data_IF_946780967955
#
_entry.id   IF_946780967955
#
_cell.length_a   1.000
_cell.length_b   1.000
_cell.length_c   1.000
_cell.angle_alpha   90.00
_cell.angle_beta   90.00
_cell.angle_gamma   90.00
#
_symmetry.space_group_name_H-M   'P 1'
#
loop_
_entity.id
_entity.type
_entity.pdbx_description
1 polymer ?
#
# COMPACT_ATOMS: atom_id res chain seq x y z
N UNK A 1 10.75 23.57 40.63
CA UNK A 1 10.23 24.29 39.82
C UNK A 1 10.79 25.28 39.03
N UNK A 2 12.07 25.21 38.40
CA UNK A 2 12.91 25.94 37.68
C UNK A 2 12.90 25.76 36.04
N UNK A 3 12.59 24.65 35.47
CA UNK A 3 12.83 24.25 33.87
C UNK A 3 12.32 25.28 33.04
N UNK A 4 11.41 25.99 33.12
CA UNK A 4 10.41 26.50 31.78
C UNK A 4 10.82 27.83 31.89
N UNK A 5 12.26 28.61 32.43
CA UNK A 5 12.39 30.00 31.06
C UNK A 5 13.75 29.71 30.53
N UNK A 6 14.31 28.90 29.92
CA UNK A 6 15.22 28.45 29.09
C UNK A 6 14.64 29.11 27.55
N UNK A 7 13.63 28.66 27.39
CA UNK A 7 13.16 28.68 25.88
C UNK A 7 12.64 30.32 25.19
N UNK A 8 12.41 31.42 25.74
CA UNK A 8 12.58 32.48 25.67
C UNK A 8 13.35 33.11 24.48
N UNK A 9 14.40 32.95 24.01
CA UNK A 9 15.60 33.35 23.29
C UNK A 9 15.65 32.90 22.10
N UNK A 10 14.95 31.81 21.88
CA UNK A 10 14.76 31.29 20.04
C UNK A 10 13.79 31.91 19.24
N UNK A 11 12.79 32.95 20.12
CA UNK A 11 11.62 33.24 19.40
C UNK A 11 12.11 34.77 18.84
N UNK A 12 13.43 35.04 18.41
CA UNK A 12 13.61 36.66 18.10
C UNK A 12 13.75 36.67 16.28
N UNK A 13 13.49 35.26 15.53
CA UNK A 13 13.76 35.37 14.50
C UNK A 13 12.28 34.66 13.57
N UNK A 14 11.13 34.58 14.16
CA UNK A 14 9.96 34.57 13.56
C UNK A 14 9.65 35.45 12.52
N UNK A 15 9.60 34.96 11.20
CA UNK A 15 9.85 35.65 9.71
C UNK A 15 8.19 36.37 10.07
N UNK A 16 8.48 37.98 9.68
CA UNK A 16 6.74 38.35 10.00
C UNK A 16 6.45 38.17 8.36
N UNK A 17 5.15 38.09 8.11
CA UNK A 17 4.36 38.32 6.93
C UNK A 17 4.04 39.52 6.61
N UNK A 18 4.43 39.50 5.58
CA UNK A 18 3.33 41.35 4.92
C UNK A 18 2.30 41.08 5.51
N UNK A 19 1.58 42.43 5.91
CA UNK A 19 -0.13 42.76 6.29
C UNK A 19 -0.96 43.15 4.85
N UNK A 20 -0.37 42.66 3.75
CA UNK A 20 -1.24 42.19 2.50
C UNK A 20 -1.15 40.85 2.28
N UNK A 21 -0.56 40.37 2.62
CA UNK A 21 -0.54 38.75 2.61
C UNK A 21 -1.19 38.31 1.88
N UNK A 22 -2.84 38.05 2.95
CA UNK A 22 -3.85 37.12 2.94
C UNK A 22 -4.49 38.18 1.45
N UNK A 23 -4.43 38.76 1.36
CA UNK A 23 -5.33 39.43 -0.24
C UNK A 23 -4.18 39.05 -1.68
N UNK A 24 -3.13 38.97 -1.22
CA UNK A 24 -1.79 38.92 -2.62
C UNK A 24 -2.66 37.28 -2.71
N UNK A 25 -2.55 36.39 -1.60
CA UNK A 25 -2.89 34.93 -1.86
C UNK A 25 -4.27 34.75 -2.16
N UNK A 26 -5.20 35.60 -1.80
CA UNK A 26 -6.33 35.33 -2.14
C UNK A 26 -6.61 36.01 -3.46
N UNK A 27 -5.82 36.91 -4.36
CA UNK A 27 -5.96 37.52 -5.49
C UNK A 27 -5.39 36.31 -6.55
N UNK A 28 -4.28 35.80 -6.15
CA UNK A 28 -3.57 35.05 -6.83
C UNK A 28 -4.55 33.31 -7.10
N UNK A 29 -5.45 33.18 -5.81
CA UNK A 29 -6.42 32.25 -6.13
C UNK A 29 -7.32 32.43 -6.83
N UNK A 30 -7.50 33.42 -7.07
CA UNK A 30 -8.67 34.39 -8.21
C UNK A 30 -8.47 34.18 -9.76
N UNK A 31 -6.78 34.58 -9.75
CA UNK A 31 -6.43 34.59 -10.98
C UNK A 31 -6.01 33.06 -11.21
N UNK A 32 -6.09 31.99 -10.81
CA UNK A 32 -6.18 30.52 -11.20
C UNK A 32 -7.24 30.04 -11.66
N UNK A 33 -8.20 30.57 -10.71
CA UNK A 33 -9.61 29.93 -11.32
C UNK A 33 -10.08 30.74 -12.62
N UNK A 34 -9.47 32.17 -12.43
CA UNK A 34 -10.18 32.83 -14.18
C UNK A 34 -9.02 32.40 -15.62
N UNK A 35 -7.41 32.41 -15.16
CA UNK A 35 -6.49 31.69 -15.78
C UNK A 35 -5.33 31.23 -15.50
N UNK A 36 -5.94 29.73 -15.40
CA UNK A 36 -5.04 28.33 -15.00
C UNK A 36 -3.81 28.06 -16.22
N UNK A 37 -3.03 29.30 -15.57
CA UNK A 37 -1.87 29.14 -16.18
C UNK A 37 -0.47 29.10 -15.29
N UNK A 38 1.01 28.24 -15.35
CA UNK A 38 2.02 27.57 -14.81
C UNK A 38 2.54 28.61 -13.97
N UNK A 39 2.20 29.65 -14.90
CA UNK A 39 3.28 30.73 -13.45
C UNK A 39 1.86 31.44 -12.59
N UNK A 40 1.00 31.46 -12.69
CA UNK A 40 -0.33 31.57 -11.52
C UNK A 40 0.11 30.64 -10.54
N UNK A 41 0.06 28.98 -11.31
CA UNK A 41 0.18 27.80 -10.64
C UNK A 41 1.25 27.80 -9.45
N UNK A 42 2.61 28.37 -10.13
CA UNK A 42 4.38 28.38 -9.24
C UNK A 42 3.87 29.31 -8.65
N UNK A 43 3.37 30.61 -8.52
CA UNK A 43 3.74 31.64 -7.31
C UNK A 43 2.50 31.56 -6.57
N UNK A 44 1.04 30.73 -6.50
CA UNK A 44 0.33 29.88 -5.39
C UNK A 44 0.79 29.27 -4.52
N UNK A 45 1.85 28.41 -5.34
CA UNK A 45 1.96 27.00 -4.68
C UNK A 45 3.37 27.88 -3.90
N UNK A 46 4.09 28.73 -4.25
CA UNK A 46 5.03 29.93 -3.17
C UNK A 46 4.36 30.15 -2.32
N UNK A 47 2.83 30.51 -2.10
CA UNK A 47 1.97 31.44 -1.40
C UNK A 47 2.09 30.74 -0.18
N UNK A 48 1.36 29.38 -0.62
CA UNK A 48 1.08 28.26 0.27
C UNK A 48 1.89 27.87 1.05
N UNK A 49 3.24 27.90 0.59
CA UNK A 49 4.84 27.05 0.90
C UNK A 49 4.87 27.92 2.47
N UNK A 50 5.12 29.92 2.32
CA UNK A 50 5.36 30.62 3.04
C UNK A 50 4.66 30.76 3.92
N UNK A 51 3.39 30.51 3.57
CA UNK A 51 2.07 30.73 4.71
C UNK A 51 2.27 29.46 5.75
N UNK A 52 2.64 28.31 5.03
CA UNK A 52 2.51 26.68 5.78
C UNK A 52 3.76 27.14 6.83
N UNK A 53 4.93 27.43 6.15
CA UNK A 53 6.05 27.68 7.38
C UNK A 53 6.15 28.79 8.32
N UNK A 54 4.93 29.38 8.17
CA UNK A 54 4.96 31.13 9.62
C UNK A 54 4.17 30.15 9.91
N UNK A 55 3.13 29.49 9.83
CA UNK A 55 2.21 28.49 10.39
C UNK A 55 2.56 27.45 11.52
N UNK A 56 3.29 26.86 10.75
CA UNK A 56 4.34 25.51 11.15
C UNK A 56 5.37 26.16 12.50
N UNK A 57 5.94 27.28 12.16
CA UNK A 57 7.02 27.79 13.19
C UNK A 57 6.32 28.13 14.49
N UNK A 58 4.81 28.95 14.43
CA UNK A 58 4.34 29.38 14.99
C UNK A 58 3.63 28.35 16.22
N UNK A 59 3.49 26.99 15.55
CA UNK A 59 2.64 25.90 16.38
C UNK A 59 1.30 26.03 16.14
N UNK A 60 0.27 26.52 14.89
CA UNK A 60 -0.90 26.67 14.70
C UNK A 60 -1.05 25.96 14.49
N UNK A 61 -2.48 24.87 14.38
CA UNK A 61 -2.97 24.22 13.82
C UNK A 61 -3.40 24.32 12.19
N UNK A 62 -3.48 25.82 12.43
CA UNK A 62 -4.01 26.48 10.68
C UNK A 62 -3.09 26.36 9.39
N UNK A 63 -1.97 25.49 9.97
CA UNK A 63 -1.08 25.30 8.79
C UNK A 63 -1.45 23.43 8.08
N UNK A 64 -2.71 22.89 8.52
CA UNK A 64 -3.11 21.43 8.43
C UNK A 64 -3.98 22.33 7.35
N UNK A 65 -4.78 23.09 6.95
CA UNK A 65 -6.06 23.94 6.29
C UNK A 65 -4.98 24.16 5.18
N UNK A 66 -4.15 24.97 5.28
CA UNK A 66 -3.35 25.64 4.23
C UNK A 66 -2.71 24.18 3.22
N UNK A 67 -2.40 23.25 3.97
CA UNK A 67 -2.15 21.82 3.51
C UNK A 67 -2.79 21.64 2.04
N UNK A 68 -3.98 21.35 3.35
CA UNK A 68 -4.82 20.48 2.39
C UNK A 68 -5.46 21.38 1.50
N UNK A 69 -5.28 22.68 1.56
CA UNK A 69 -6.35 23.52 0.26
C UNK A 69 -5.33 23.59 -0.65
N UNK A 70 -3.94 23.97 -0.29
CA UNK A 70 -3.07 23.72 -1.12
C UNK A 70 -3.42 21.66 -1.99
N UNK A 71 -2.91 21.40 -1.41
CA UNK A 71 -3.52 19.94 -1.99
C UNK A 71 -4.68 19.53 -2.67
N UNK A 72 -5.88 20.07 -2.83
CA UNK A 72 -7.01 20.15 -3.19
C UNK A 72 -6.84 21.09 -4.42
N UNK A 73 -5.87 21.98 -4.24
CA UNK A 73 -6.17 22.59 -5.48
C UNK A 73 -4.90 22.17 -6.68
N UNK A 74 -4.17 21.46 -6.18
CA UNK A 74 -3.11 20.67 -7.14
C UNK A 74 -3.81 19.49 -7.80
N UNK A 75 -5.04 18.82 -7.03
CA UNK A 75 -5.30 17.36 -7.50
C UNK A 75 -6.39 18.39 -8.39
N UNK A 76 -6.80 19.35 -8.95
CA UNK A 76 -8.01 19.84 -9.70
C UNK A 76 -7.42 19.56 -11.39
N UNK A 77 -8.53 18.52 -11.87
CA UNK A 77 -7.72 18.44 -13.23
C UNK A 77 -7.62 18.81 -14.23
N UNK A 78 -8.25 19.97 -14.53
CA UNK A 78 -7.12 21.31 -15.12
C UNK A 78 -5.93 21.67 -14.65
N UNK A 79 -5.68 21.57 -13.38
CA UNK A 79 -4.24 21.78 -12.98
C UNK A 79 -3.20 20.96 -13.21
N UNK A 80 -3.90 19.22 -13.15
CA UNK A 80 -3.13 17.89 -14.07
C UNK A 80 -2.73 18.29 -15.22
N UNK A 81 -3.73 18.35 -15.93
CA UNK A 81 -3.51 18.31 -17.22
C UNK A 81 -2.64 19.68 -17.85
N UNK A 82 -2.88 20.74 -17.42
CA UNK A 82 -1.66 22.10 -17.73
C UNK A 82 -0.20 21.37 -17.38
N UNK A 83 -0.45 20.69 -15.79
CA UNK A 83 1.45 20.16 -15.68
C UNK A 83 1.98 18.89 -16.43
N UNK A 84 0.84 17.95 -16.99
CA UNK A 84 0.92 17.00 -18.33
C UNK A 84 1.62 17.54 -19.26
N UNK A 85 0.95 19.02 -19.61
CA UNK A 85 0.93 19.43 -20.84
C UNK A 85 2.80 20.09 -20.99
N UNK A 86 2.75 20.77 -19.96
CA UNK A 86 4.26 21.42 -19.57
C UNK A 86 5.57 20.16 -19.46
N UNK A 87 4.95 18.99 -18.98
CA UNK A 87 6.09 18.27 -19.61
C UNK A 87 5.73 17.20 -20.59
N UNK A 88 5.10 17.45 -21.54
CA UNK A 88 5.21 17.57 -22.97
C UNK A 88 6.05 18.10 -23.97
N UNK A 89 5.71 19.12 -23.41
CA UNK A 89 6.57 20.37 -23.94
C UNK A 89 8.41 20.76 -23.61
N UNK A 90 8.77 19.69 -22.83
CA UNK A 90 9.68 20.04 -22.31
C UNK A 90 10.64 18.73 -22.68
N UNK A 91 9.88 17.62 -22.99
CA UNK A 91 10.13 16.43 -23.74
C UNK A 91 10.51 16.28 -25.25
N UNK A 92 9.67 17.20 -25.29
CA UNK A 92 9.68 17.37 -27.21
C UNK A 92 11.14 18.28 -27.55
N UNK A 93 11.06 18.99 -26.46
CA UNK A 93 12.19 20.28 -27.10
C UNK A 93 13.85 20.25 -26.49
N UNK A 94 13.97 19.06 -25.48
CA UNK A 94 14.87 18.10 -25.22
C UNK A 94 15.91 17.63 -26.24
N UNK A 95 15.18 16.99 -27.39
CA UNK A 95 15.83 16.29 -28.68
C UNK A 95 16.77 17.43 -29.18
N UNK A 96 17.58 17.88 -29.08
CA UNK A 96 18.59 18.37 -30.08
C UNK A 96 18.35 17.76 -31.62
N UNK A 97 18.45 17.72 -32.38
CA UNK A 97 18.68 17.79 -33.95
C UNK A 97 19.92 17.70 -34.14
N UNK A 98 20.81 17.54 -33.52
CA UNK A 98 22.59 17.57 -33.62
C UNK A 98 22.22 16.47 -35.31
N UNK A 99 21.92 17.24 -36.28
CA UNK A 99 22.05 17.26 -37.53
C UNK A 99 23.57 16.14 -37.47
N UNK A 100 23.43 14.87 -38.03
CA UNK A 100 24.08 14.10 -38.19
C UNK A 100 24.59 14.49 -39.71
N UNK A 101 25.70 14.90 -39.68
CA UNK A 101 26.16 16.09 -40.73
C UNK A 101 27.30 14.48 -41.20
N UNK A 102 26.62 13.56 -42.18
CA UNK A 102 27.36 12.18 -42.41
C UNK A 102 28.49 13.04 -43.09
N UNK A 103 29.66 12.82 -42.59
CA UNK A 103 30.77 12.73 -42.93
C UNK A 103 31.40 11.50 -42.97
N UNK A 104 31.49 11.06 -44.45
CA UNK A 104 31.63 10.38 -45.26
C UNK A 104 33.38 10.04 -44.59
N UNK A 105 33.91 9.26 -43.93
CA UNK A 105 35.29 8.78 -44.22
C UNK A 105 35.56 7.67 -45.38
N UNK A 106 36.32 7.71 -46.10
CA UNK A 106 36.72 6.68 -47.14
C UNK A 106 37.94 6.11 -46.09
N UNK A 107 37.37 4.71 -46.10
CA UNK A 107 38.16 3.60 -45.23
C UNK A 107 39.63 3.72 -46.13
N UNK A 108 40.76 4.07 -45.45
CA UNK A 108 42.46 3.54 -46.13
C UNK A 108 42.45 2.45 -44.91
N UNK A 109 42.95 1.14 -45.54
CA UNK A 109 43.20 0.34 -45.03
C UNK A 109 44.74 0.39 -44.14
N UNK A 110 44.75 0.25 -42.61
CA UNK A 110 45.55 0.38 -41.78
C UNK A 110 46.52 -1.19 -41.47
N UNK A 111 47.50 -1.02 -41.86
CA UNK A 111 48.08 -2.71 -41.39
C UNK A 111 48.14 -2.49 -40.01
N UNK A 112 48.11 -3.89 -39.36
CA UNK A 112 47.84 -3.93 -38.22
C UNK A 112 50.26 -4.84 -38.32
N UNK A 113 50.97 -4.15 -37.31
CA UNK A 113 51.93 -4.92 -37.00
C UNK A 113 51.97 -6.04 -35.84
N UNK A 114 52.24 -7.02 -36.05
CA UNK A 114 52.53 -8.00 -34.61
C UNK A 114 53.67 -7.23 -33.82
N UNK A 115 53.12 -8.02 -32.74
CA UNK A 115 53.88 -8.32 -31.45
C UNK A 115 54.09 -7.25 -30.31
N UNK A 116 53.49 -7.24 -29.84
CA UNK A 116 54.34 -7.15 -28.44
C UNK A 116 53.39 -8.10 -27.03
N UNK A 117 54.13 -9.14 -26.93
CA UNK A 117 53.93 -9.70 -25.29
C UNK A 117 54.64 -9.29 -23.96
N UNK A 118 53.66 -8.72 -23.32
CA UNK A 118 53.98 -8.35 -21.86
C UNK A 118 53.25 -8.95 -20.76
N UNK A 119 53.70 -9.58 -19.73
CA UNK A 119 53.14 -10.43 -18.85
C UNK A 119 52.47 -9.65 -17.78
N UNK A 120 51.16 -9.87 -17.69
CA UNK A 120 50.37 -9.74 -16.28
C UNK A 120 50.34 -10.63 -15.49
N UNK A 121 51.01 -10.37 -14.30
CA UNK A 121 50.58 -10.61 -12.76
C UNK A 121 49.61 -10.82 -12.72
N UNK A 122 49.79 -12.02 -11.83
CA UNK A 122 47.98 -12.19 -11.04
C UNK A 122 48.52 -11.31 -9.50
N UNK A 123 47.34 -10.86 -8.93
CA UNK A 123 47.37 -9.88 -7.70
C UNK A 123 46.66 -11.52 -6.49
N UNK A 124 47.47 -11.64 -5.59
CA UNK A 124 47.23 -12.29 -4.79
C UNK A 124 46.19 -12.06 -4.29
N UNK A 125 45.61 -13.49 -3.11
CA UNK A 125 44.20 -13.47 -2.35
C UNK A 125 44.27 -12.41 -1.58
N UNK A 126 43.49 -11.65 -0.89
CA UNK A 126 43.17 -11.07 0.22
C UNK A 126 42.20 -11.88 0.68
N UNK A 127 42.48 -12.11 1.71
CA UNK A 127 41.77 -12.34 3.09
C UNK A 127 40.73 -11.61 3.65
N UNK A 128 39.47 -11.68 3.63
CA UNK A 128 38.48 -10.59 4.10
C UNK A 128 37.91 -11.46 5.20
N UNK A 129 38.92 -11.25 6.43
CA UNK A 129 38.44 -11.37 7.71
C UNK A 129 37.10 -10.46 8.20
N UNK A 130 36.49 -11.52 8.81
CA UNK A 130 34.65 -10.99 8.92
C UNK A 130 34.34 -9.64 9.94
N UNK A 131 33.71 -9.01 9.55
CA UNK A 131 32.87 -7.55 9.99
C UNK A 131 32.04 -8.36 10.67
N UNK A 132 31.76 -8.51 11.91
CA UNK A 132 30.76 -9.21 12.71
C UNK A 132 30.24 -7.78 12.78
N UNK A 133 29.25 -7.24 11.79
CA UNK A 133 28.21 -6.15 12.25
C UNK A 133 27.09 -6.57 13.72
N UNK A 134 27.76 -6.05 15.07
CA UNK A 134 26.52 -5.95 15.78
C UNK A 134 25.56 -4.67 15.11
N UNK A 135 24.43 -6.08 14.86
CA UNK A 135 23.36 -5.37 14.77
C UNK A 135 22.40 -4.61 16.24
N UNK A 136 22.65 -3.80 16.52
CA UNK A 136 22.37 -3.00 17.27
C UNK A 136 20.62 -2.69 17.75
N UNK A 137 19.41 -3.33 17.89
CA UNK A 137 18.14 -3.11 17.82
C UNK A 137 18.16 -1.96 18.56
N UNK A 138 17.31 -0.92 17.98
CA UNK A 138 16.84 0.39 18.63
C UNK A 138 16.02 -0.40 19.46
N UNK A 139 16.08 0.40 20.69
CA UNK A 139 14.63 0.03 21.92
C UNK A 139 13.58 0.91 20.99
N UNK A 140 12.64 -0.03 21.19
CA UNK A 140 11.43 -0.12 20.89
C UNK A 140 10.53 1.26 22.05
N UNK A 141 10.45 2.18 20.94
CA UNK A 141 9.42 3.41 21.74
C UNK A 141 7.81 3.06 21.66
N UNK A 142 7.87 2.87 23.06
CA UNK A 142 6.59 2.52 23.46
C UNK A 142 5.89 3.78 22.99
N UNK A 143 4.52 3.27 21.75
CA UNK A 143 3.54 4.03 21.42
C UNK A 143 2.59 4.23 22.06
N UNK A 144 2.25 5.19 23.17
CA UNK A 144 1.32 5.34 24.24
C UNK A 144 -0.19 5.59 23.06
N UNK A 145 -1.26 4.54 23.47
CA UNK A 145 -2.37 4.84 22.42
C UNK A 145 -2.89 5.91 22.66
N UNK A 146 -3.43 6.84 21.21
CA UNK A 146 -4.12 7.94 21.50
C UNK A 146 -5.41 7.87 21.35
N UNK A 147 -5.79 7.70 22.75
CA UNK A 147 -7.49 7.80 22.59
C UNK A 147 -8.12 8.71 22.09
N UNK A 148 -8.48 8.53 20.81
CA UNK A 148 -9.42 8.81 20.14
C UNK A 148 -10.75 8.94 20.72
N UNK A 149 -11.00 10.38 21.27
CA UNK A 149 -12.67 10.63 21.88
C UNK A 149 -13.84 10.44 20.63
N UNK A 150 -14.19 9.16 20.44
CA UNK A 150 -15.58 8.98 19.58
C UNK A 150 -16.36 9.92 19.75
N UNK A 151 -16.61 10.47 19.52
CA UNK A 151 -18.02 11.86 19.66
C UNK A 151 -19.52 10.89 18.94
N UNK A 152 -19.93 10.57 19.90
CA UNK A 152 -21.42 9.80 19.78
C UNK A 152 -21.96 11.13 19.63
N UNK A 153 -23.25 11.60 18.81
CA UNK A 153 -23.96 12.25 18.75
C UNK A 153 -24.11 12.40 17.21
N UNK A 154 -25.31 11.42 17.07
CA UNK A 154 -26.50 11.12 15.84
C UNK A 154 -27.49 10.59 16.09
N UNK A 155 -28.34 10.51 17.06
CA UNK A 155 -29.70 10.07 17.07
C UNK A 155 -30.49 11.20 18.12
N UNK A 156 -31.32 11.82 17.14
CA UNK A 156 -32.66 12.33 17.47
C UNK A 156 -32.83 13.65 16.50
N UNK A 157 -33.28 12.79 14.87
CA UNK A 157 -34.06 13.64 14.07
C UNK A 157 -35.24 13.02 13.32
N UNK A 158 -35.94 12.41 13.77
CA UNK A 158 -37.14 11.54 13.61
C UNK A 158 -38.57 12.40 14.28
N UNK A 159 -39.25 13.54 13.34
CA UNK A 159 -40.61 13.20 13.73
C UNK A 159 -40.84 15.45 13.72
N UNK A 160 -41.85 15.31 12.26
CA UNK A 160 -42.64 16.35 12.28
C UNK A 160 -42.43 16.37 10.50
N UNK A 161 -43.89 15.94 9.84
CA UNK A 161 -44.44 16.38 9.00
C UNK A 161 -45.01 17.98 8.40
N UNK A 162 -45.12 18.45 8.44
CA UNK A 162 -46.23 19.26 7.80
C UNK A 162 -46.55 19.23 6.27
N UNK A 163 -48.05 19.39 6.53
CA UNK A 163 -49.37 19.02 4.91
C UNK A 163 -48.85 20.21 4.77
N UNK A 164 -48.56 19.88 2.82
CA UNK A 164 -49.34 21.12 2.05
C UNK A 164 -49.48 22.67 2.10
N UNK A 165 -49.19 23.80 1.12
CA UNK A 165 -50.18 23.55 -0.41
C UNK A 165 -49.36 24.07 -1.37
N UNK A 166 -49.39 23.12 -2.70
CA UNK A 166 -49.89 24.18 -3.84
C UNK A 166 -49.55 25.59 -4.07
N UNK A 167 -48.56 25.81 -5.02
CA UNK A 167 -48.47 27.13 -5.65
C UNK A 167 -47.59 27.05 -7.28
N UNK A 168 -48.42 27.61 -7.93
CA UNK A 168 -48.02 27.86 -9.39
C UNK A 168 -47.16 28.89 -9.33
N UNK A 169 -46.49 28.48 -10.68
CA UNK A 169 -45.54 30.20 -10.71
C UNK A 169 -44.42 28.62 -11.79
N UNK A 170 -44.53 28.62 -12.84
CA UNK A 170 -44.85 29.19 -14.08
C UNK A 170 -43.92 30.44 -14.16
N UNK A 171 -42.57 29.97 -14.98
CA UNK A 171 -41.49 31.19 -15.75
C UNK A 171 -40.90 29.96 -16.83
N UNK A 172 -42.06 30.64 -17.91
CA UNK A 172 -41.71 30.36 -19.48
C UNK A 172 -40.06 31.00 -19.32
N UNK A 173 -38.83 30.43 -19.76
CA UNK A 173 -37.65 30.43 -20.50
C UNK A 173 -37.12 28.87 -21.40
N UNK A 174 -37.83 29.36 -22.38
CA UNK A 174 -37.56 27.98 -23.80
C UNK A 174 -36.49 28.74 -24.27
N UNK A 175 -35.31 27.40 -24.13
CA UNK A 175 -34.52 27.73 -24.71
C UNK A 175 -34.03 26.30 -25.34
N UNK A 176 -34.34 26.46 -26.59
CA UNK A 176 -34.30 25.05 -27.37
C UNK A 176 -32.56 24.63 -27.45
N UNK A 177 -32.88 23.61 -26.55
CA UNK A 177 -31.57 22.69 -26.38
C UNK A 177 -31.75 21.47 -27.75
N UNK A 178 -31.48 21.87 -28.33
CA UNK A 178 -31.27 21.25 -30.31
C UNK A 178 -30.45 19.77 -29.45
N UNK A 179 -30.85 18.66 -29.35
CA UNK A 179 -30.51 17.14 -29.19
C UNK A 179 -29.03 17.24 -30.03
N UNK A 180 -28.19 17.39 -29.34
CA UNK A 180 -27.21 16.66 -30.40
C UNK A 180 -26.93 15.44 -29.77
N UNK A 181 -27.04 14.61 -30.72
CA UNK A 181 -26.85 12.95 -30.87
C UNK A 181 -25.51 12.81 -31.36
N UNK A 182 -24.78 12.45 -30.65
CA UNK A 182 -23.19 11.81 -30.17
C UNK A 182 -23.38 10.86 -31.15
N UNK A 183 -22.84 10.57 -32.44
CA UNK A 183 -22.78 9.55 -33.38
C UNK A 183 -21.43 8.03 -32.55
N UNK A 184 -21.89 7.71 -31.58
CA UNK A 184 -20.71 6.69 -31.33
C UNK A 184 -20.76 5.70 -32.56
N UNK A 185 -19.61 6.32 -33.58
CA UNK A 185 -18.47 4.98 -34.11
C UNK A 185 -17.40 5.05 -33.45
N UNK A 186 -17.28 4.20 -32.54
CA UNK A 186 -16.35 3.47 -31.85
C UNK A 186 -15.92 2.76 -32.75
N UNK A 187 -15.09 2.72 -33.74
CA UNK A 187 -14.63 1.68 -34.45
C UNK A 187 -13.91 1.20 -33.74
N UNK A 188 -13.95 -0.27 -32.94
CA UNK A 188 -12.94 -1.13 -32.64
C UNK A 188 -12.37 -1.42 -33.74
N UNK A 189 -11.10 -0.76 -33.46
CA UNK A 189 -9.22 -0.57 -34.54
C UNK A 189 -8.68 -1.37 -33.90
N UNK A 190 -9.28 -3.07 -34.31
CA UNK A 190 -8.00 -3.78 -33.69
C UNK A 190 -6.18 -3.69 -33.75
N UNK A 191 -5.91 -3.68 -32.62
CA UNK A 191 -4.70 -2.98 -32.32
C UNK A 191 -3.55 -3.50 -33.66
N UNK A 192 -3.57 -4.35 -34.16
CA UNK A 192 -2.96 -5.21 -35.43
C UNK A 192 -3.19 -3.78 -36.82
N UNK A 193 -4.49 -3.19 -37.09
CA UNK A 193 -4.21 -2.27 -37.72
C UNK A 193 -3.95 -0.69 -37.68
N UNK A 194 -3.88 -0.49 -36.10
CA UNK A 194 -2.69 0.79 -36.29
C UNK A 194 -1.26 0.36 -36.19
N UNK A 195 -0.41 -0.43 -35.89
CA UNK A 195 0.71 -0.76 -36.91
C UNK A 195 0.72 -1.59 -38.23
N UNK A 196 0.10 -1.59 -38.99
CA UNK A 196 -0.26 -1.58 -40.14
C UNK A 196 0.15 -0.20 -41.17
N UNK A 197 -0.24 0.90 -40.27
CA UNK A 197 -0.84 2.29 -40.90
C UNK A 197 0.77 2.92 -41.09
N UNK A 198 1.27 2.71 -39.64
CA UNK A 198 2.39 3.18 -39.44
C UNK A 198 3.70 3.17 -40.05
N UNK A 199 3.55 1.49 -40.35
CA UNK A 199 4.89 0.46 -41.06
C UNK A 199 4.72 1.32 -42.66
N UNK A 200 3.50 1.88 -43.02
CA UNK A 200 3.43 2.30 -44.44
C UNK A 200 4.24 3.49 -44.68
N UNK A 201 4.13 4.20 -43.56
CA UNK A 201 4.64 5.67 -43.52
C UNK A 201 6.25 5.91 -43.74
N UNK A 202 6.71 5.49 -42.84
CA UNK A 202 7.84 5.12 -42.66
C UNK A 202 9.03 3.82 -42.84
N UNK A 203 9.34 3.32 -43.55
CA UNK A 203 10.26 1.87 -43.75
C UNK A 203 11.45 2.21 -42.14
N UNK A 204 12.37 2.94 -42.31
CA UNK A 204 13.20 2.69 -41.05
C UNK A 204 13.20 2.91 -40.06
N UNK A 205 11.39 3.45 -39.86
CA UNK A 205 10.75 3.37 -38.35
C UNK A 205 10.29 2.31 -38.17
N UNK A 206 9.70 1.60 -39.09
CA UNK A 206 9.29 -0.12 -39.00
C UNK A 206 10.62 -0.89 -38.53
N UNK A 207 12.05 -0.60 -39.05
CA UNK A 207 12.92 -1.66 -38.69
C UNK A 207 13.16 -0.95 -37.22
N UNK A 208 12.97 -0.31 -36.63
CA UNK A 208 13.33 0.06 -35.45
C UNK A 208 12.03 -0.13 -34.35
N UNK A 209 11.20 -0.30 -34.77
CA UNK A 209 10.27 -0.69 -33.79
C UNK A 209 9.85 -2.23 -33.87
N UNK A 210 10.24 -3.03 -35.32
CA UNK A 210 10.27 -4.59 -34.79
C UNK A 210 11.30 -5.02 -34.23
N UNK A 211 12.66 -4.25 -33.67
CA UNK A 211 14.02 -4.74 -32.97
C UNK A 211 13.13 -4.01 -31.62
N UNK A 212 12.18 -3.23 -31.51
CA UNK A 212 11.90 -2.85 -29.91
C UNK A 212 10.81 -4.15 -29.45
N UNK A 213 10.18 -4.37 -30.91
CA UNK A 213 9.22 -5.59 -30.10
C UNK A 213 10.03 -6.80 -29.89
N UNK A 214 11.24 -7.31 -30.72
CA UNK A 214 11.72 -8.16 -30.66
C UNK A 214 12.38 -8.55 -29.60
N UNK A 215 13.41 -7.31 -29.09
CA UNK A 215 13.80 -7.48 -27.55
C UNK A 215 12.63 -7.15 -27.01
N UNK A 216 11.59 -6.83 -26.46
CA UNK A 216 10.51 -6.92 -25.69
C UNK A 216 10.28 -8.73 -25.63
N UNK A 217 10.07 -8.84 -26.64
CA UNK A 217 9.79 -10.37 -26.70
C UNK A 217 10.49 -11.30 -26.01
N UNK A 218 11.80 -11.20 -26.35
CA UNK A 218 12.95 -12.16 -25.54
C UNK A 218 13.24 -11.96 -24.43
N UNK A 219 12.50 -10.44 -23.74
CA UNK A 219 12.90 -9.96 -22.14
C UNK A 219 11.81 -10.88 -21.49
N UNK A 220 10.53 -10.58 -21.90
CA UNK A 220 9.46 -11.35 -21.60
C UNK A 220 9.37 -12.10 -21.52
N UNK A 221 10.13 -13.44 -22.60
CA UNK A 221 10.31 -15.08 -22.18
C UNK A 221 11.07 -15.11 -21.69
N UNK A 222 12.57 -14.00 -21.11
CA UNK A 222 13.21 -14.73 -19.90
C UNK A 222 12.51 -14.41 -18.88
N UNK A 223 11.69 -13.52 -18.76
CA UNK A 223 10.83 -13.16 -17.13
C UNK A 223 10.04 -14.33 -17.01
N UNK A 224 9.32 -14.75 -17.78
CA UNK A 224 8.43 -15.76 -17.71
C UNK A 224 8.52 -17.28 -17.24
N UNK A 225 10.22 -17.35 -18.25
CA UNK A 225 11.29 -18.50 -17.61
C UNK A 225 11.35 -19.10 -16.36
N UNK A 226 12.07 -17.69 -15.83
CA UNK A 226 12.27 -17.29 -14.66
C UNK A 226 11.00 -17.39 -13.60
N UNK A 227 10.42 -17.32 -13.66
CA UNK A 227 9.09 -17.08 -13.06
C UNK A 227 8.58 -18.39 -13.24
N UNK A 228 8.29 -18.98 -14.30
CA UNK A 228 8.21 -20.75 -14.01
C UNK A 228 9.01 -21.74 -13.45
N UNK A 229 10.46 -21.04 -13.34
CA UNK A 229 11.37 -21.93 -12.84
C UNK A 229 11.14 -21.54 -10.86
N UNK A 230 10.76 -20.80 -10.63
CA UNK A 230 10.88 -19.84 -9.08
C UNK A 230 9.42 -20.45 -8.97
N UNK A 231 8.53 -20.83 -9.90
CA UNK A 231 6.81 -21.77 -8.89
C UNK A 231 7.58 -23.19 -8.85
N UNK A 232 7.73 -23.86 -10.39
CA UNK A 232 8.53 -25.10 -9.87
C UNK A 232 9.05 -25.00 -8.33
N UNK A 233 9.88 -24.20 -8.12
CA UNK A 233 10.91 -24.68 -6.89
C UNK A 233 9.91 -24.53 -5.82
N UNK A 234 9.24 -23.88 -5.61
CA UNK A 234 8.12 -23.64 -4.70
C UNK A 234 7.41 -24.76 -4.29
N UNK A 235 6.97 -25.50 -5.51
CA UNK A 235 5.97 -26.58 -5.55
C UNK A 235 6.87 -27.71 -5.04
N UNK A 236 8.22 -27.94 -5.42
CA UNK A 236 8.92 -29.32 -5.11
C UNK A 236 9.14 -28.64 -3.54
N UNK A 237 9.95 -27.49 -2.71
CA UNK A 237 9.43 -27.31 -1.52
C UNK A 237 8.41 -27.49 -0.74
N UNK A 238 7.20 -27.36 -1.44
CA UNK A 238 5.91 -27.72 -0.50
C UNK A 238 5.81 -29.30 -0.49
N UNK A 239 5.67 -29.65 -1.30
CA UNK A 239 5.70 -31.49 -2.13
C UNK A 239 6.43 -31.94 -0.89
N UNK A 240 7.89 -31.62 -0.51
CA UNK A 240 8.41 -32.11 0.08
C UNK A 240 8.23 -31.65 1.40
N UNK A 241 7.82 -30.75 2.21
CA UNK A 241 7.21 -30.65 3.41
C UNK A 241 5.85 -31.39 3.51
N UNK A 242 4.74 -31.34 3.13
CA UNK A 242 4.10 -32.32 2.72
C UNK A 242 4.10 -33.61 2.92
N UNK A 243 4.98 -33.85 2.30
CA UNK A 243 6.00 -35.72 2.21
C UNK A 243 6.46 -36.11 4.35
N UNK A 244 7.50 -34.68 4.44
CA UNK A 244 7.95 -34.72 5.82
C UNK A 244 6.58 -34.86 6.57
N UNK A 245 5.61 -34.06 6.59
CA UNK A 245 4.55 -34.11 7.38
C UNK A 245 3.65 -35.38 7.87
N UNK A 246 3.65 -35.71 6.11
CA UNK A 246 3.22 -37.64 6.06
C UNK A 246 3.79 -38.40 6.68
N UNK A 247 5.25 -38.76 6.87
CA UNK A 247 6.25 -39.03 7.77
C UNK A 247 6.83 -39.12 8.74
N UNK A 248 6.05 -37.59 9.24
CA UNK A 248 5.90 -37.77 10.59
C UNK A 248 4.88 -37.96 11.68
N UNK A 249 3.91 -37.95 11.03
CA UNK A 249 2.24 -38.69 11.21
C UNK A 249 2.50 -40.36 11.64
N UNK A 250 3.00 -40.83 10.31
CA UNK A 250 3.12 -42.22 10.61
C UNK A 250 4.47 -42.80 11.58
N UNK A 251 5.09 -41.64 11.67
CA UNK A 251 6.21 -42.38 13.13
C UNK A 251 6.33 -41.86 14.37
N UNK A 252 4.95 -40.88 14.66
CA UNK A 252 4.51 -40.76 15.97
C UNK A 252 3.58 -42.03 16.36
N UNK A 253 2.54 -42.22 15.22
CA UNK A 253 1.32 -43.51 15.30
C UNK A 253 2.46 -44.59 15.54
N UNK A 254 3.35 -45.09 15.26
CA UNK A 254 4.51 -46.19 15.70
C UNK A 254 4.79 -45.89 17.37
N UNK A 255 5.43 -45.00 17.20
CA UNK A 255 6.13 -44.82 18.86
C UNK A 255 4.90 -44.41 20.34
N UNK A 256 4.09 -44.28 19.39
CA UNK A 256 2.44 -44.36 20.29
C UNK A 256 1.85 -46.04 20.70
N UNK A 257 2.03 -46.22 19.80
CA UNK A 257 2.21 -48.09 20.15
C UNK A 257 2.50 -48.63 21.53
N UNK A 258 4.37 -47.98 20.94
CA UNK A 258 5.55 -48.69 22.01
C UNK A 258 4.97 -48.25 23.75
N UNK A 259 4.42 -47.00 23.71
CA UNK A 259 4.57 -46.04 25.00
C UNK A 259 3.57 -46.90 26.09
N UNK A 260 2.40 -47.84 25.64
CA UNK A 260 1.46 -48.14 26.73
C UNK A 260 1.74 -49.83 26.66
N UNK A 261 2.94 -49.78 26.97
CA UNK A 261 3.20 -51.44 27.31
C UNK A 261 3.99 -51.14 28.64
N UNK A 262 4.38 -49.68 29.25
CA UNK A 262 5.27 -49.86 30.59
C UNK A 262 4.91 -48.63 31.13
N UNK A 263 3.65 -48.74 31.59
CA UNK A 263 2.99 -47.96 32.88
C UNK A 263 2.47 -48.40 33.59
N UNK A 264 3.30 -49.23 34.79
CA UNK A 264 3.18 -49.74 36.04
C UNK A 264 4.02 -48.45 36.89
N UNK A 265 2.87 -47.85 37.89
CA UNK A 265 3.77 -46.82 38.89
C UNK A 265 4.85 -46.00 38.94
N UNK A 266 4.64 -45.07 38.20
CA UNK A 266 4.79 -43.30 38.92
C UNK A 266 4.23 -42.50 38.91
N UNK A 267 3.31 -41.85 39.70
CA UNK A 267 3.05 -40.55 39.86
C UNK A 267 3.54 -39.52 40.26
N UNK A 268 4.21 -38.95 38.73
CA UNK A 268 4.27 -37.76 38.72
C UNK A 268 3.66 -37.20 37.55
N UNK A 269 2.77 -36.41 38.22
CA UNK A 269 1.90 -35.52 37.43
C UNK A 269 2.51 -34.51 36.77
N UNK A 270 2.74 -34.21 35.23
CA UNK A 270 3.04 -33.07 34.66
C UNK A 270 1.89 -31.63 34.59
N UNK A 271 1.96 -31.23 35.56
CA UNK A 271 1.73 -30.13 35.64
C UNK A 271 2.52 -29.27 34.85
N UNK A 272 1.18 -28.57 33.22
CA UNK A 272 1.80 -27.92 32.93
C UNK A 272 1.24 -26.44 33.12
N UNK A 273 1.31 -25.72 33.99
CA UNK A 273 0.81 -24.82 34.49
C UNK A 273 0.60 -23.52 33.57
N UNK A 274 -0.48 -23.36 32.98
CA UNK A 274 -1.05 -22.26 32.04
C UNK A 274 -1.28 -21.25 32.44
N UNK A 275 -0.58 -20.47 33.71
CA UNK A 275 -1.34 -19.22 34.19
C UNK A 275 -0.50 -18.29 34.16
N UNK A 276 0.66 -18.28 33.48
CA UNK A 276 1.87 -17.36 32.90
C UNK A 276 1.66 -16.37 31.75
N UNK A 277 0.65 -16.47 30.94
CA UNK A 277 -0.18 -15.96 30.01
C UNK A 277 -1.18 -14.44 30.02
N UNK A 278 -1.10 -14.72 31.10
CA UNK A 278 -2.49 -13.35 31.60
C UNK A 278 -2.15 -12.30 32.65
N UNK A 279 -0.98 -12.13 32.84
CA UNK A 279 -0.55 -10.87 33.20
C UNK A 279 -0.53 -9.40 32.70
N UNK A 280 -2.00 -8.83 32.69
CA UNK A 280 -2.26 -7.43 32.37
C UNK A 280 -3.42 -7.47 32.10
N UNK A 281 -4.74 -7.72 33.41
CA UNK A 281 -5.42 -6.81 33.93
C UNK A 281 -5.60 -6.19 35.14
N UNK A 282 -6.27 -4.43 34.58
CA UNK A 282 -6.08 -3.58 35.81
C UNK A 282 -6.58 -4.36 37.07
N UNK A 283 -6.24 -3.77 38.36
CA UNK A 283 -6.76 -3.46 39.60
C UNK A 283 -7.65 -3.45 39.93
N UNK A 284 -8.52 -4.65 39.87
CA UNK A 284 -10.33 -4.38 40.70
C UNK A 284 -10.12 -4.98 42.29
N UNK A 285 -11.00 -4.22 42.68
CA UNK A 285 -10.73 -4.49 44.48
C UNK A 285 -11.39 -5.76 44.50
N UNK A 286 -10.57 -6.47 45.94
CA UNK A 286 -11.00 -7.85 46.45
C UNK A 286 -12.29 -7.90 46.74
N UNK A 287 -12.81 -8.28 46.36
CA UNK A 287 -14.18 -9.05 47.38
C UNK A 287 -13.53 -10.25 48.19
N UNK A 288 -14.40 -10.61 49.24
CA UNK A 288 -14.05 -11.60 50.14
C UNK A 288 -14.29 -12.79 49.82
N UNK A 289 -13.55 -14.18 50.34
CA UNK A 289 -13.41 -15.17 49.78
C UNK A 289 -14.85 -15.97 50.52
N UNK A 290 -15.41 -16.54 49.75
CA UNK A 290 -16.64 -17.61 50.21
C UNK A 290 -15.91 -18.96 50.74
N UNK A 291 -16.18 -19.49 52.02
CA UNK A 291 -15.82 -20.55 52.45
C UNK A 291 -16.03 -21.70 51.62
N UNK A 292 -15.46 -22.90 51.28
CA UNK A 292 -15.82 -24.27 51.36
C UNK A 292 -17.02 -24.61 51.25
N UNK A 293 -18.48 -25.22 50.92
CA UNK A 293 -19.29 -25.90 51.12
C UNK A 293 -19.34 -26.95 50.57
N UNK A 294 -18.71 -28.04 51.29
CA UNK A 294 -18.87 -29.42 50.38
C UNK A 294 -20.11 -30.03 50.27
N UNK A 295 -20.88 -29.63 49.06
CA UNK A 295 -21.75 -30.10 48.85
C UNK A 295 -21.96 -31.78 47.89
N UNK A 296 -22.17 -32.37 48.56
CA UNK A 296 -22.20 -34.11 48.54
C UNK A 296 -23.49 -34.13 47.54
N UNK A 297 -23.56 -33.87 46.44
CA UNK A 297 -24.76 -33.84 45.32
C UNK A 297 -24.69 -34.64 44.95
N UNK A 298 -25.13 -36.03 44.60
CA UNK A 298 -25.55 -37.19 44.12
C UNK A 298 -25.84 -37.09 42.75
N UNK A 299 -25.09 -37.01 41.72
CA UNK A 299 -25.04 -37.99 40.83
C UNK A 299 -26.09 -38.70 39.57
N UNK A 300 -27.26 -37.32 39.80
CA UNK A 300 -28.12 -37.37 38.49
C UNK A 300 -27.45 -36.99 37.12
N UNK A 301 -27.45 -38.02 36.55
CA UNK A 301 -27.00 -38.18 34.98
C UNK A 301 -28.18 -37.30 34.36
N UNK A 302 -27.86 -35.70 34.63
CA UNK A 302 -28.92 -34.94 33.22
C UNK A 302 -28.11 -35.72 32.14
N UNK A 303 -29.67 -36.19 31.40
CA UNK A 303 -29.67 -36.88 30.09
C UNK A 303 -29.72 -35.40 29.07
N UNK A 304 -28.19 -35.96 29.19
CA UNK A 304 -27.44 -34.66 28.13
C UNK A 304 -28.10 -34.75 26.74
N UNK A 305 -28.82 -34.09 26.30
CA UNK A 305 -29.05 -33.80 24.91
C UNK A 305 -28.09 -33.91 23.64
N UNK A 306 -27.98 -34.63 23.18
CA UNK A 306 -26.86 -35.20 22.05
C UNK A 306 -26.26 -33.44 21.97
N UNK A 307 -24.85 -33.44 22.60
CA UNK A 307 -24.33 -31.82 22.12
C UNK A 307 -24.18 -32.13 20.45
N UNK A 308 -24.65 -31.01 19.98
CA UNK A 308 -24.50 -30.62 18.73
C UNK A 308 -23.13 -31.11 18.43
N UNK A 309 -22.67 -32.20 17.45
CA UNK A 309 -21.47 -32.19 17.06
C UNK A 309 -20.39 -31.46 16.74
N UNK A 310 -19.54 -31.89 17.97
CA UNK A 310 -18.61 -30.66 18.02
C UNK A 310 -17.44 -30.83 17.11
N UNK A 311 -17.72 -31.80 15.99
CA UNK A 311 -16.53 -32.34 14.63
C UNK A 311 -17.27 -31.49 14.03
N UNK A 312 -18.44 -31.20 13.59
CA UNK A 312 -19.37 -29.93 12.60
C UNK A 312 -18.86 -28.99 12.87
N UNK A 313 -19.30 -28.29 14.13
CA UNK A 313 -18.53 -26.85 14.84
C UNK A 313 -16.90 -26.97 14.31
N UNK A 314 -15.96 -27.38 14.79
CA UNK A 314 -14.61 -27.28 14.73
C UNK A 314 -14.26 -27.30 13.15
N UNK A 315 -15.04 -28.15 12.08
CA UNK A 315 -14.81 -28.38 10.74
C UNK A 315 -15.15 -26.66 10.06
N UNK A 316 -16.53 -25.82 10.32
CA UNK A 316 -17.21 -24.72 9.84
C UNK A 316 -16.29 -23.60 10.29
N UNK A 317 -15.54 -23.65 11.59
CA UNK A 317 -14.74 -22.44 11.88
C UNK A 317 -13.04 -23.19 11.34
N UNK A 318 -12.55 -23.93 10.92
CA UNK A 318 -11.67 -24.32 10.69
C UNK A 318 -11.56 -23.61 8.84
N UNK A 319 -13.29 -23.87 8.54
CA UNK A 319 -13.35 -23.27 6.79
C UNK A 319 -13.48 -21.66 6.88
N UNK A 320 -13.97 -21.24 8.14
CA UNK A 320 -14.01 -19.72 7.62
C UNK A 320 -12.23 -19.40 8.22
N UNK A 321 -11.62 -19.89 8.94
CA UNK A 321 -10.07 -19.20 8.86
C UNK A 321 -9.26 -19.67 7.79
N UNK A 322 -9.46 -20.76 7.13
CA UNK A 322 -8.71 -21.17 5.74
C UNK A 322 -9.31 -20.15 4.41
N UNK A 323 -10.42 -20.11 4.21
CA UNK A 323 -11.28 -18.75 3.52
C UNK A 323 -11.01 -17.54 3.58
N UNK A 324 -10.63 -17.36 4.82
CA UNK A 324 -10.42 -15.38 5.19
C UNK A 324 -9.28 -15.77 4.75
N UNK A 325 -8.24 -16.33 5.17
CA UNK A 325 -6.72 -16.62 4.89
C UNK A 325 -6.25 -16.05 3.65
N UNK A 326 -6.91 -17.10 2.51
CA UNK A 326 -6.99 -17.29 0.94
C UNK A 326 -7.70 -15.86 0.50
N UNK A 327 -8.90 -15.29 0.41
CA UNK A 327 -9.53 -14.74 0.31
C UNK A 327 -7.99 -12.69 0.84
N UNK A 328 -7.60 -12.82 1.93
CA UNK A 328 -6.54 -11.80 2.61
C UNK A 328 -5.35 -11.66 1.87
N UNK A 329 -4.75 -13.16 1.40
CA UNK A 329 -3.21 -13.12 0.14
C UNK A 329 -3.94 -12.81 -0.98
N UNK A 330 -4.90 -13.18 -1.82
CA UNK A 330 -5.92 -12.73 -2.50
C UNK A 330 -5.67 -11.07 -3.02
N UNK A 331 -6.04 -10.62 -1.82
CA UNK A 331 -6.55 -8.71 -2.07
C UNK A 331 -5.33 -7.93 -2.12
N UNK A 332 -4.34 -8.50 -0.83
CA UNK A 332 -3.34 -8.30 -0.84
C UNK A 332 -2.11 -8.21 -2.29
N UNK A 333 -1.94 -9.25 -2.91
CA UNK A 333 -1.30 -9.60 -3.69
C UNK A 333 -1.92 -8.60 -4.84
N UNK A 334 -3.12 -8.74 -5.32
CA UNK A 334 -3.89 -7.66 -6.18
C UNK A 334 -3.49 -6.11 -5.89
N UNK A 335 -3.40 -5.65 -4.76
CA UNK A 335 -2.81 -4.21 -4.26
C UNK A 335 -1.47 -3.59 -4.62
N UNK A 336 -0.68 -5.17 -4.20
CA UNK A 336 0.76 -4.94 -4.57
C UNK A 336 1.34 -5.00 -6.06
N UNK A 337 0.20 -5.86 -7.04
CA UNK A 337 0.38 -6.02 -8.12
C UNK A 337 0.42 -4.55 -8.90
N UNK A 338 -0.71 -3.65 -8.41
CA UNK A 338 -1.50 -2.61 -9.17
C UNK A 338 -0.37 -1.51 -8.29
N UNK A 339 -0.38 -1.25 -7.90
CA UNK A 339 0.92 -0.11 -7.16
C UNK A 339 2.00 -0.86 -7.51
N UNK A 340 2.93 -1.79 -7.78
CA UNK A 340 4.19 -1.94 -8.31
C UNK A 340 4.00 -1.87 -9.90
N UNK A 341 2.85 -2.12 -10.28
CA UNK A 341 2.74 -1.64 -11.98
C UNK A 341 3.34 0.22 -12.23
N UNK A 342 2.11 0.98 -11.38
CA UNK A 342 2.30 2.09 -11.24
C UNK A 342 3.48 2.84 -11.11
N UNK A 343 4.33 2.08 -10.02
CA UNK A 343 5.94 2.70 -9.27
C UNK A 343 6.52 2.08 -10.38
N UNK A 344 6.97 1.19 -11.14
CA UNK A 344 7.79 0.83 -12.59
C UNK A 344 7.71 1.72 -13.31
N UNK A 345 6.49 2.49 -14.12
CA UNK A 345 5.91 3.13 -14.84
C UNK A 345 6.17 4.59 -14.72
N UNK A 346 6.87 4.81 -13.51
CA UNK A 346 7.07 5.99 -12.79
C UNK A 346 8.85 5.61 -12.47
N UNK A 347 8.94 5.65 -12.57
CA UNK A 347 10.44 4.66 -11.85
C UNK A 347 11.46 5.51 -12.96
N UNK A 348 12.73 6.22 -12.46
CA UNK A 348 13.56 6.92 -13.38
C UNK A 348 13.14 8.05 -14.65
N UNK A 349 11.81 8.74 -13.92
CA UNK A 349 11.66 9.87 -14.37
C UNK A 349 11.75 11.15 -14.15
N UNK A 350 12.91 10.83 -12.87
CA UNK A 350 13.55 11.86 -12.29
C UNK A 350 13.18 12.17 -10.58
N UNK A 351 13.68 13.36 -10.68
CA UNK A 351 13.50 13.73 -8.70
C UNK A 351 12.25 13.75 -8.32
N UNK A 352 11.33 14.42 -8.85
CA UNK A 352 9.95 14.84 -8.58
C UNK A 352 9.56 13.62 -8.98
N UNK A 353 9.53 12.43 -9.57
CA UNK A 353 8.43 11.25 -9.69
C UNK A 353 9.46 10.37 -8.38
N UNK A 354 10.08 10.61 -7.39
CA UNK A 354 10.49 9.84 -6.27
C UNK A 354 9.68 10.71 -4.68
N UNK A 355 9.02 11.49 -5.16
CA UNK A 355 8.45 11.97 -3.68
C UNK A 355 7.07 11.16 -3.98
N UNK A 356 6.56 11.02 -5.11
CA UNK A 356 5.36 10.48 -5.89
C UNK A 356 5.43 9.05 -5.40
N UNK A 357 6.29 8.24 -6.13
CA UNK A 357 6.82 6.85 -5.91
C UNK A 357 6.37 6.83 -4.28
N UNK A 358 7.35 7.36 -3.44
CA UNK A 358 6.94 7.55 -1.78
C UNK A 358 5.65 7.79 -1.37
N UNK A 359 4.65 8.33 -1.94
CA UNK A 359 3.57 8.41 -1.24
C UNK A 359 2.42 6.83 -1.81
N UNK A 360 2.72 6.90 -3.03
CA UNK A 360 2.48 5.75 -3.62
C UNK A 360 2.58 4.27 -2.77
N UNK A 361 3.92 4.31 -2.36
CA UNK A 361 4.28 3.35 -1.37
C UNK A 361 3.48 3.33 0.29
N UNK A 362 3.08 4.67 0.62
CA UNK A 362 2.48 5.10 1.66
C UNK A 362 0.90 4.40 1.30
N UNK A 363 0.39 4.77 0.63
CA UNK A 363 -1.00 4.36 -0.03
C UNK A 363 -1.16 2.98 -0.33
N UNK A 364 -0.33 2.41 -1.15
CA UNK A 364 -0.39 0.58 -0.95
C UNK A 364 -0.11 0.19 0.77
N UNK A 365 0.89 0.56 1.44
CA UNK A 365 0.27 0.12 2.79
C UNK A 365 -0.46 0.32 3.74
N UNK A 366 -1.52 1.72 3.65
CA UNK A 366 -2.48 1.53 4.38
C UNK A 366 -3.71 1.11 3.81
N UNK A 367 -3.86 0.72 2.31
CA UNK A 367 -4.74 0.26 1.46
C UNK A 367 -4.88 -1.88 2.22
N UNK A 368 -3.23 -2.33 2.32
CA UNK A 368 -2.95 -3.22 2.59
C UNK A 368 -3.58 -3.61 3.92
N UNK A 369 -3.60 -2.18 4.92
CA UNK A 369 -3.89 -2.65 6.34
C UNK A 369 -5.60 -2.47 6.63
N UNK A 370 -5.90 -1.56 5.98
CA UNK A 370 -7.22 -1.73 5.77
C UNK A 370 -8.14 -2.80 5.31
N UNK A 371 -7.59 -3.11 4.27
CA UNK A 371 -8.17 -4.89 3.55
C UNK A 371 -8.26 -5.72 4.56
N UNK A 372 -6.63 -5.92 5.46
CA UNK A 372 -6.27 -6.74 6.49
C UNK A 372 -7.53 -6.37 7.25
N UNK A 373 -7.60 -5.43 8.14
CA UNK A 373 -8.48 -5.16 9.38
C UNK A 373 -9.81 -5.44 8.22
N UNK A 374 -10.29 -5.50 7.92
CA UNK A 374 -11.76 -5.86 7.17
C UNK A 374 -11.67 -7.31 7.30
N UNK A 375 -10.99 -7.91 6.56
CA UNK A 375 -11.48 -9.48 6.45
C UNK A 375 -10.73 -10.29 8.19
N UNK A 376 -9.99 -9.69 8.79
CA UNK A 376 -10.09 -9.93 10.15
C UNK A 376 -11.19 -9.72 10.68
N UNK A 377 -12.07 -8.26 11.11
CA UNK A 377 -13.05 -8.65 11.30
C UNK A 377 -14.06 -9.19 10.96
N UNK A 378 -14.18 -9.63 9.38
CA UNK A 378 -15.48 -10.42 8.98
C UNK A 378 -15.13 -11.70 9.48
N UNK A 379 -13.94 -12.12 9.43
CA UNK A 379 -13.54 -13.65 10.08
C UNK A 379 -14.28 -13.65 11.51
N UNK A 380 -13.97 -12.64 12.43
CA UNK A 380 -14.36 -12.56 13.62
C UNK A 380 -16.03 -12.82 13.88
N UNK A 381 -16.88 -12.15 13.14
CA UNK A 381 -17.98 -11.80 12.92
C UNK A 381 -18.71 -13.18 12.12
N UNK A 382 -18.58 -14.03 11.66
CA UNK A 382 -18.72 -15.43 10.88
C UNK A 382 -18.04 -16.16 12.09
N UNK A 383 -17.44 -16.23 12.85
CA UNK A 383 -16.70 -17.37 13.98
C UNK A 383 -17.70 -17.53 15.05
N UNK A 384 -18.48 -16.15 15.08
CA UNK A 384 -19.04 -15.10 16.41
C UNK A 384 -20.56 -16.02 16.00
N UNK A 385 -20.77 -15.29 14.87
CA UNK A 385 -22.32 -16.70 14.02
C UNK A 385 -22.06 -17.68 14.47
N UNK A 386 -21.43 -18.55 13.89
CA UNK A 386 -21.57 -20.18 14.37
C UNK A 386 -21.41 -20.66 15.64
N UNK A 387 -20.78 -19.93 16.27
CA UNK A 387 -20.64 -20.19 17.79
C UNK A 387 -21.77 -19.93 18.78
N UNK A 388 -22.75 -19.01 17.71
CA UNK A 388 -24.14 -18.94 18.60
C UNK A 388 -25.30 -19.66 18.19
N UNK A 389 -24.55 -20.50 17.07
CA UNK A 389 -25.66 -21.76 16.37
C UNK A 389 -25.76 -22.83 16.97
N UNK A 390 -24.38 -23.21 18.17
CA UNK A 390 -24.28 -24.33 18.47
C UNK A 390 -24.55 -24.11 20.62
#
# INVERSE_FOLDING_TARGET
MQKTLRNQSKLKNIPQLPEDYAARLLDKEIDLETECTLENLQRLIQFYSEIIEYFEHINDPRFYDFQDRMHKTLMRPEILKLMNEDHKRRRTKAAPKEGKKLVRYEEKPVEIPSEVSASIEKPAAESTEGLSIKVVMPPEQEIKPVKQHINLYEEDLIRSAPTSPRNRSRTRYGGELKAFKPKEEEKNIAPQELSRKIIRSNPKAARNLERIVENNDTRVKKVTKRAGGDLKSMESSLEERLAQRKQKKLSMSMDASQTLSCRSRSSTVFNFDFSELYENEQELPSSPSPRHQESDRSGGFSKFSPLPDIEELEEKIMEIMERSYSEKSRLVTDIKVKYQAQIQDLEGQGPLFAKIIEQMKISMDEEIKKITEEIDNKRKDEIRIIKSQC
#
